data_IF_216632734266
#
_entry.id   IF_216632734266
#
_cell.length_a   1.000
_cell.length_b   1.000
_cell.length_c   1.000
_cell.angle_alpha   90.00
_cell.angle_beta   90.00
_cell.angle_gamma   90.00
#
_symmetry.space_group_name_H-M   'P 1'
#
loop_
_entity.id
_entity.type
_entity.pdbx_description
1 polymer ?
#
# COMPACT_ATOMS: atom_id res chain seq x y z
N UNK A 1 3.97 -28.76 19.43
CA UNK A 1 3.37 -28.26 18.05
C UNK A 1 3.49 -26.84 18.18
N UNK A 2 4.18 -25.90 17.60
CA UNK A 2 5.01 -24.53 17.64
C UNK A 2 3.59 -24.15 17.47
N UNK A 3 2.68 -23.46 18.04
CA UNK A 3 1.88 -21.98 17.52
C UNK A 3 2.29 -21.19 17.04
N UNK A 4 2.45 -21.40 15.49
CA UNK A 4 2.72 -20.05 14.80
C UNK A 4 2.16 -18.95 15.04
N UNK A 5 3.10 -17.98 15.65
CA UNK A 5 2.62 -17.01 15.82
C UNK A 5 2.26 -16.11 14.70
N UNK A 6 0.97 -15.91 14.23
CA UNK A 6 0.41 -15.03 13.11
C UNK A 6 0.83 -13.84 13.86
N UNK A 7 1.55 -13.30 12.84
CA UNK A 7 1.28 -11.65 12.87
C UNK A 7 0.09 -11.11 13.04
N UNK A 8 -0.10 -10.41 13.80
CA UNK A 8 -1.35 -9.30 13.86
C UNK A 8 -1.01 -7.94 13.51
N UNK A 9 -1.87 -7.46 11.92
CA UNK A 9 -1.01 -6.51 11.57
C UNK A 9 -1.92 -5.20 12.53
N UNK A 10 -2.88 -5.74 12.90
CA UNK A 10 -3.45 -4.53 13.89
C UNK A 10 -2.78 -4.05 15.21
N UNK A 11 -1.52 -5.09 15.25
CA UNK A 11 -0.56 -4.86 16.36
C UNK A 11 -0.01 -2.99 15.82
N UNK A 12 0.14 -2.99 14.78
CA UNK A 12 1.06 -1.86 14.18
C UNK A 12 0.73 -0.45 14.51
N UNK A 13 1.55 0.43 14.27
CA UNK A 13 1.11 1.82 14.51
C UNK A 13 1.67 2.72 13.22
N UNK A 14 1.17 3.80 12.43
CA UNK A 14 1.42 4.60 11.77
C UNK A 14 1.06 6.25 12.06
N UNK A 15 1.98 6.93 11.44
CA UNK A 15 1.94 8.70 11.77
C UNK A 15 0.86 9.17 10.73
N UNK A 16 -0.19 9.65 11.21
CA UNK A 16 -1.17 10.73 10.65
C UNK A 16 -0.50 12.16 9.82
N UNK A 17 -1.58 12.38 9.06
CA UNK A 17 -1.36 14.15 8.66
C UNK A 17 -0.53 15.04 9.78
N UNK A 18 -1.39 15.06 10.67
CA UNK A 18 -0.95 15.74 11.91
C UNK A 18 0.47 15.17 12.87
N UNK A 19 0.61 14.51 12.41
CA UNK A 19 2.16 14.06 13.40
C UNK A 19 1.58 13.14 14.22
N UNK A 20 0.36 13.03 14.66
CA UNK A 20 0.10 12.19 15.46
C UNK A 20 0.19 10.31 15.16
N UNK A 21 0.10 9.47 16.48
CA UNK A 21 0.51 7.88 16.31
C UNK A 21 -0.77 7.70 15.99
N UNK A 22 -1.30 7.28 15.12
CA UNK A 22 -2.62 5.96 14.73
C UNK A 22 -2.51 4.47 14.65
N UNK A 23 -2.72 4.16 16.06
CA UNK A 23 -2.77 2.25 15.85
C UNK A 23 -3.90 1.75 15.28
N UNK A 24 -3.47 1.05 14.25
CA UNK A 24 -4.21 0.03 13.54
C UNK A 24 -5.12 -0.69 14.23
N UNK A 25 -4.88 -1.22 15.42
CA UNK A 25 -6.25 -1.30 16.10
C UNK A 25 -7.44 -0.46 16.00
N UNK A 26 -7.43 0.99 15.63
CA UNK A 26 -8.23 1.52 15.27
C UNK A 26 -9.34 1.16 14.57
N UNK A 27 -8.57 0.25 13.49
CA UNK A 27 -9.33 -0.45 12.81
C UNK A 27 -10.06 -1.69 12.47
N UNK A 28 -10.00 -1.94 14.01
CA UNK A 28 -10.30 -4.00 14.03
C UNK A 28 -11.61 -3.76 13.78
N UNK A 29 -11.62 -5.45 13.18
CA UNK A 29 -12.98 -5.87 12.80
C UNK A 29 -12.96 -5.14 11.05
N UNK A 30 -12.38 -4.14 10.55
CA UNK A 30 -12.51 -3.81 9.37
C UNK A 30 -11.33 -4.95 8.55
N UNK A 31 -11.72 -4.75 6.79
CA UNK A 31 -10.96 -5.29 5.83
C UNK A 31 -10.08 -4.44 5.83
N UNK A 32 -8.60 -4.45 5.23
CA UNK A 32 -7.90 -3.24 5.61
C UNK A 32 -6.90 -3.19 3.85
N UNK A 33 -7.41 -2.40 3.05
CA UNK A 33 -6.21 -2.59 1.97
C UNK A 33 -5.23 -1.05 2.17
N UNK A 34 -4.00 -1.51 2.68
CA UNK A 34 -2.68 -0.98 2.96
C UNK A 34 -1.92 -0.64 1.43
N UNK A 35 -2.09 0.82 1.02
CA UNK A 35 -1.13 0.72 -0.78
C UNK A 35 -0.17 2.19 -0.18
N UNK A 36 1.14 1.99 -0.56
CA UNK A 36 2.06 3.08 -0.80
C UNK A 36 1.88 3.65 -2.28
N UNK A 37 1.89 4.86 -2.36
CA UNK A 37 1.37 5.56 -3.31
C UNK A 37 2.23 6.56 -3.57
N UNK A 38 2.08 7.48 -4.81
CA UNK A 38 2.36 8.69 -5.59
C UNK A 38 1.79 9.88 -6.23
N UNK A 39 1.94 10.70 -6.31
CA UNK A 39 1.37 11.71 -7.34
C UNK A 39 1.80 11.69 -8.92
N UNK A 40 3.28 11.30 -9.20
CA UNK A 40 4.05 11.39 -10.07
C UNK A 40 4.02 10.20 -11.04
N UNK A 41 3.16 9.43 -10.51
CA UNK A 41 3.29 7.72 -11.56
C UNK A 41 2.56 7.36 -12.54
N UNK A 42 2.69 6.44 -13.18
CA UNK A 42 1.91 6.31 -14.56
C UNK A 42 0.80 5.33 -13.81
N UNK A 43 0.99 4.71 -12.73
CA UNK A 43 0.09 4.02 -11.60
C UNK A 43 -1.51 5.48 -10.64
N UNK A 44 -0.90 6.66 -11.12
CA UNK A 44 -1.57 7.21 -10.30
C UNK A 44 -3.21 7.37 -10.62
N UNK A 45 -3.31 6.97 -11.95
CA UNK A 45 -5.04 7.13 -11.95
C UNK A 45 -5.35 6.06 -11.52
N UNK A 46 -4.83 4.90 -10.70
CA UNK A 46 -5.60 4.07 -9.87
C UNK A 46 -6.49 4.52 -8.52
N UNK A 47 -6.34 6.24 -8.41
CA UNK A 47 -6.67 6.29 -7.28
C UNK A 47 -8.32 6.75 -7.38
N UNK A 48 -8.94 6.79 -9.22
CA UNK A 48 -9.90 6.17 -9.32
C UNK A 48 -10.60 5.41 -8.77
N UNK A 49 -10.15 4.11 -9.40
CA UNK A 49 -10.40 2.51 -8.90
C UNK A 49 -10.39 2.37 -7.60
N UNK A 50 -9.42 2.99 -6.61
CA UNK A 50 -9.15 2.75 -5.32
C UNK A 50 -10.94 3.89 -4.55
N UNK A 51 -11.02 4.99 -4.96
CA UNK A 51 -11.91 5.63 -4.72
C UNK A 51 -13.26 4.47 -5.09
N UNK A 52 -13.70 4.22 -6.33
CA UNK A 52 -14.92 3.73 -6.55
C UNK A 52 -14.97 2.31 -5.50
N UNK A 53 -13.98 1.75 -5.40
CA UNK A 53 -13.87 0.47 -4.00
C UNK A 53 -14.19 0.59 -3.12
N UNK A 54 -13.73 1.84 -2.65
CA UNK A 54 -13.85 2.64 -1.22
C UNK A 54 -15.65 2.89 -1.09
N UNK A 55 -15.61 3.71 -2.33
CA UNK A 55 -17.45 3.85 -2.09
C UNK A 55 -18.62 2.90 -2.07
N UNK A 56 -18.09 2.03 -2.71
CA UNK A 56 -18.77 0.75 -2.88
C UNK A 56 -18.83 0.17 -1.02
N UNK A 57 -17.67 -0.02 -0.66
CA UNK A 57 -17.15 -1.26 0.18
C UNK A 57 -16.90 -0.20 1.52
N UNK A 58 -16.57 0.48 1.55
CA UNK A 58 -16.60 1.25 3.15
C UNK A 58 -17.77 1.07 4.45
N UNK A 59 -18.95 0.85 4.25
CA UNK A 59 -19.94 0.74 5.08
C UNK A 59 -20.15 -0.44 4.77
N UNK A 60 -19.80 -1.43 4.11
CA UNK A 60 -19.25 -3.06 4.95
C UNK A 60 -18.54 -3.60 5.81
N UNK A 61 -17.61 -2.31 5.91
CA UNK A 61 -16.41 -2.68 6.92
C UNK A 61 -15.15 -2.65 5.99
N UNK A 62 -14.84 -2.18 4.60
CA UNK A 62 -13.66 -1.99 3.91
C UNK A 62 -12.84 -0.67 4.67
N UNK A 63 -11.64 -0.62 4.76
CA UNK A 63 -10.86 0.49 5.05
C UNK A 63 -9.49 0.38 4.22
N UNK A 64 -9.21 1.70 2.99
CA UNK A 64 -8.12 1.64 2.32
C UNK A 64 -7.30 2.52 3.32
N UNK A 65 -6.23 1.81 3.09
CA UNK A 65 -4.82 3.30 4.21
C UNK A 65 -3.81 3.61 3.36
N UNK A 66 -3.95 4.40 3.01
CA UNK A 66 -3.23 5.35 2.06
C UNK A 66 -1.62 5.87 1.95
N UNK A 67 -0.63 5.60 2.14
CA UNK A 67 0.66 5.62 2.12
C UNK A 67 1.36 6.62 1.38
N UNK A 68 1.68 7.50 1.03
CA UNK A 68 2.82 7.92 0.29
C UNK A 68 4.16 7.76 0.44
N UNK A 69 5.37 7.61 -0.67
CA UNK A 69 6.75 7.07 -0.54
C UNK A 69 6.61 7.87 -1.65
N UNK A 70 8.14 8.89 -1.79
CA UNK A 70 9.12 8.86 -2.62
C UNK A 70 10.36 8.40 -2.58
N UNK A 71 10.02 7.10 -2.72
CA UNK A 71 11.57 6.56 -2.92
C UNK A 71 11.57 5.56 -4.25
N UNK A 72 10.90 5.90 -5.08
CA UNK A 72 10.57 5.25 -5.95
C UNK A 72 10.38 6.65 -7.64
N UNK A 73 11.85 6.37 -8.17
CA UNK A 73 12.22 7.44 -8.77
C UNK A 73 11.39 9.37 -8.78
N UNK A 74 11.37 9.81 -7.52
CA UNK A 74 11.15 10.93 -6.79
C UNK A 74 9.48 10.70 -7.48
N UNK A 75 8.54 10.31 -7.27
CA UNK A 75 7.13 10.44 -8.26
C UNK A 75 6.46 10.87 -7.01
N UNK A 76 6.54 11.35 -5.63
CA UNK A 76 6.08 12.12 -4.50
C UNK A 76 6.64 13.04 -4.20
N UNK A 77 7.19 13.93 -4.62
CA UNK A 77 8.81 14.73 -4.06
C UNK A 77 7.80 16.12 -2.95
N UNK A 78 6.83 16.17 -3.06
CA UNK A 78 5.65 17.27 -2.75
C UNK A 78 6.05 16.90 -1.16
N UNK A 79 5.16 18.60 -0.49
CA UNK A 79 5.09 18.22 0.79
C UNK A 79 3.63 17.15 1.46
N UNK A 80 3.33 16.91 2.66
CA UNK A 80 2.44 15.80 2.62
C UNK A 80 1.15 16.32 2.68
N UNK A 81 0.60 18.05 3.33
CA UNK A 81 -0.06 18.38 2.96
C UNK A 81 -0.47 18.90 1.40
N UNK A 82 0.78 18.88 0.34
CA UNK A 82 0.42 19.11 -0.73
C UNK A 82 -0.10 17.51 -1.59
N UNK A 83 0.41 16.46 -1.28
CA UNK A 83 -0.07 14.97 -1.52
C UNK A 83 -1.44 15.11 -1.49
N UNK A 84 -1.87 15.48 0.03
CA UNK A 84 -3.05 15.45 0.38
C UNK A 84 -3.79 15.75 -0.27
N UNK A 85 -4.29 17.48 -0.67
CA UNK A 85 -4.52 18.06 -1.15
C UNK A 85 -4.59 18.07 -2.83
N UNK A 86 -3.63 17.36 -3.48
CA UNK A 86 -3.38 16.72 -4.84
C UNK A 86 -4.39 15.61 -4.97
N UNK A 87 -4.59 14.71 -3.97
CA UNK A 87 -5.50 13.63 -4.54
C UNK A 87 -6.90 13.74 -3.79
N UNK A 88 -7.05 14.60 -2.61
CA UNK A 88 -8.53 14.91 -2.56
C UNK A 88 -9.34 16.24 -3.15
N UNK A 89 -8.25 16.50 -4.23
CA UNK A 89 -9.17 17.41 -4.95
C UNK A 89 -9.08 17.32 -6.14
N UNK A 90 -8.51 16.23 -6.83
CA UNK A 90 -8.17 15.49 -8.14
C UNK A 90 -8.99 14.17 -7.80
N UNK A 91 -8.84 13.54 -7.33
CA UNK A 91 -9.52 12.01 -7.40
C UNK A 91 -10.51 12.01 -6.10
N UNK A 92 -11.07 13.21 -5.58
CA UNK A 92 -12.30 13.25 -4.56
C UNK A 92 -12.18 12.07 -3.70
N UNK A 93 -10.50 11.77 -3.47
CA UNK A 93 -10.52 10.68 -2.11
C UNK A 93 -10.92 10.44 -0.75
N UNK A 94 -11.74 9.52 -0.22
CA UNK A 94 -12.26 9.80 1.19
C UNK A 94 -11.24 9.15 1.87
N UNK A 95 -10.97 8.21 1.41
CA UNK A 95 -10.04 7.09 2.63
C UNK A 95 -8.71 7.56 3.12
N UNK A 96 -8.44 7.27 4.12
CA UNK A 96 -7.40 7.89 5.18
C UNK A 96 -6.25 7.84 4.09
N UNK A 97 -5.49 9.39 4.39
CA UNK A 97 -4.22 9.13 4.16
C UNK A 97 -3.14 9.68 5.02
N UNK A 98 -2.08 9.08 5.36
CA UNK A 98 -1.04 9.36 6.45
C UNK A 98 0.42 9.78 5.98
N UNK A 99 1.05 10.54 6.50
CA UNK A 99 2.60 11.08 6.75
C UNK A 99 3.13 10.05 5.10
N UNK A 100 4.31 10.97 4.59
CA UNK A 100 4.87 10.12 3.92
C UNK A 100 5.44 9.31 4.72
N UNK A 101 6.19 8.05 4.18
CA UNK A 101 6.71 6.88 4.66
C UNK A 101 7.87 6.47 3.71
N UNK A 102 9.00 5.86 4.00
CA UNK A 102 9.91 4.88 3.37
C UNK A 102 9.44 3.45 3.54
N UNK A 103 9.14 2.63 2.37
CA UNK A 103 8.80 1.59 2.35
C UNK A 103 9.93 0.29 2.47
N UNK A 104 11.28 0.94 1.65
CA UNK A 104 12.78 0.34 2.04
C UNK A 104 13.74 0.56 2.65
N UNK A 105 14.33 -0.03 2.71
CA UNK A 105 16.10 0.25 3.35
C UNK A 105 16.06 0.48 4.85
N UNK A 106 16.97 1.18 5.41
CA UNK A 106 17.22 0.59 6.84
C UNK A 106 15.88 2.13 7.50
N UNK A 107 15.52 3.10 6.86
CA UNK A 107 14.36 4.19 7.34
C UNK A 107 12.66 3.39 6.90
N UNK A 108 12.61 2.10 6.35
CA UNK A 108 11.64 1.24 6.15
C UNK A 108 10.11 1.24 7.22
N UNK A 109 9.43 1.51 7.19
CA UNK A 109 8.18 1.77 8.11
C UNK A 109 8.48 0.06 8.72
N UNK A 110 8.29 -0.16 9.98
CA UNK A 110 8.18 -1.20 10.39
C UNK A 110 6.97 -2.52 9.68
N UNK A 111 5.42 -1.91 9.59
CA UNK A 111 4.46 -1.89 8.79
C UNK A 111 4.74 -3.02 7.72
N UNK A 112 5.31 -1.82 6.67
CA UNK A 112 6.01 -2.18 5.45
C UNK A 112 7.05 -3.50 5.05
N UNK A 113 7.75 -3.17 5.66
CA UNK A 113 9.17 -4.09 6.20
C UNK A 113 8.51 -5.46 6.57
N UNK A 114 7.88 -5.96 7.60
CA UNK A 114 6.81 -6.85 7.54
C UNK A 114 5.71 -7.31 7.08
N UNK A 115 4.71 -6.31 6.48
CA UNK A 115 4.36 -7.03 5.14
C UNK A 115 4.54 -7.36 4.05
N UNK A 116 5.86 -6.84 3.64
CA UNK A 116 6.77 -7.56 2.30
C UNK A 116 7.43 -8.77 2.76
N UNK A 117 7.72 -8.72 3.99
CA UNK A 117 8.73 -9.63 4.24
C UNK A 117 7.65 -11.11 4.29
N UNK A 118 6.33 -10.97 5.05
CA UNK A 118 5.33 -12.36 5.34
C UNK A 118 5.04 -12.57 3.77
N UNK A 119 5.06 -11.66 2.89
CA UNK A 119 4.75 -11.89 1.15
C UNK A 119 5.59 -11.08 0.35
N UNK A 120 6.60 -11.69 0.14
CA UNK A 120 7.29 -11.40 -1.02
C UNK A 120 6.95 -11.00 -2.18
N UNK A 121 7.64 -9.95 -2.85
CA UNK A 121 7.44 -9.30 -4.91
C UNK A 121 7.23 -11.06 -5.03
N UNK A 122 6.46 -10.91 -5.99
CA UNK A 122 5.87 -11.90 -7.08
C UNK A 122 6.31 -11.70 -8.39
N UNK A 123 6.67 -10.85 -8.89
CA UNK A 123 6.83 -9.85 -10.25
C UNK A 123 5.67 -8.97 -11.20
N UNK A 124 5.94 -8.19 -11.45
CA UNK A 124 4.97 -7.89 -12.30
C UNK A 124 4.03 -8.22 -13.51
N UNK A 125 3.98 -9.89 -13.02
CA UNK A 125 3.41 -10.25 -14.37
C UNK A 125 4.32 -10.62 -15.51
N UNK A 126 3.70 -11.07 -16.54
CA UNK A 126 4.50 -11.52 -18.03
C UNK A 126 4.24 -10.23 -19.29
N UNK A 127 5.50 -10.45 -20.22
CA UNK A 127 5.17 -9.42 -21.11
C UNK A 127 6.24 -8.70 -21.07
N UNK A 128 6.40 -7.68 -22.28
CA UNK A 128 7.18 -6.91 -22.41
C UNK A 128 7.22 -5.51 -21.56
N UNK A 129 5.92 -5.39 -21.39
CA UNK A 129 5.70 -4.35 -20.45
C UNK A 129 6.45 -4.36 -18.81
N UNK A 130 5.83 -5.54 -18.63
CA UNK A 130 6.24 -6.23 -17.65
C UNK A 130 7.93 -6.43 -16.96
N UNK A 131 8.17 -6.70 -18.45
CA UNK A 131 9.89 -6.95 -18.00
C UNK A 131 10.32 -5.71 -18.12
N UNK A 132 10.13 -4.57 -18.97
CA UNK A 132 10.52 -2.98 -18.84
C UNK A 132 10.85 -2.60 -17.11
N UNK A 133 9.70 -2.62 -16.41
CA UNK A 133 9.11 -2.01 -15.78
C UNK A 133 9.47 -2.75 -14.37
N UNK A 134 10.14 -4.15 -14.56
CA UNK A 134 11.05 -5.37 -13.28
C UNK A 134 12.63 -4.58 -13.69
N UNK A 135 13.03 -4.34 -15.03
CA UNK A 135 14.18 -3.65 -15.50
C UNK A 135 14.29 -2.52 -14.79
N UNK A 136 13.74 -1.33 -14.51
CA UNK A 136 13.55 -0.16 -14.41
C UNK A 136 13.33 -0.02 -12.50
N UNK A 137 12.25 -0.80 -12.11
CA UNK A 137 11.97 -0.85 -10.59
C UNK A 137 13.44 -1.48 -9.95
N UNK A 138 14.51 -2.68 -10.49
CA UNK A 138 15.29 -3.31 -9.87
C UNK A 138 16.41 -2.37 -9.97
N UNK A 139 16.63 -1.04 -11.06
CA UNK A 139 18.07 -0.34 -11.17
C UNK A 139 17.75 0.76 -10.07
N UNK A 140 16.02 1.64 -9.56
CA UNK A 140 15.79 1.97 -9.20
C UNK A 140 16.01 1.39 -7.31
N UNK A 141 15.73 0.16 -7.14
CA UNK A 141 16.03 0.04 -5.76
C UNK A 141 17.16 -1.00 -5.59
N UNK A 142 17.97 -0.46 -6.56
CA UNK A 142 19.43 -1.61 -6.26
C UNK A 142 20.21 -0.95 -5.24
N UNK A 143 19.81 0.44 -4.88
CA UNK A 143 19.92 1.18 -3.53
C UNK A 143 19.79 1.02 -2.40
N UNK A 144 18.92 -0.22 -2.17
CA UNK A 144 18.34 -0.96 -0.71
C UNK A 144 18.32 -2.31 -0.72
N UNK A 145 19.46 -2.68 -1.69
CA UNK A 145 19.99 -4.05 -1.45
C UNK A 145 19.37 -4.77 -1.49
N UNK A 146 19.59 -5.73 -0.27
CA UNK A 146 18.54 -6.23 0.51
C UNK A 146 17.35 -5.94 0.95
N UNK A 147 17.48 -4.84 1.21
CA UNK A 147 16.09 -4.39 2.18
C UNK A 147 15.44 -3.35 1.47
N UNK A 148 15.62 -4.08 -0.59
CA UNK A 148 14.47 -4.09 -1.68
C UNK A 148 12.85 -4.60 -1.14
N UNK A 149 12.28 -4.82 -0.46
CA UNK A 149 11.16 -5.20 -0.30
C UNK A 149 9.86 -5.17 -1.27
N UNK A 150 9.54 -3.70 -1.23
CA UNK A 150 8.52 -3.22 -2.67
C UNK A 150 9.25 -2.80 -3.70
N UNK A 151 8.85 -3.09 -4.69
CA UNK A 151 9.04 -2.45 -6.13
C UNK A 151 9.05 -1.51 -6.73
N UNK A 152 7.67 -1.50 -6.43
CA UNK A 152 7.48 0.16 -6.98
C UNK A 152 6.29 0.92 -6.34
N UNK A 153 5.77 1.91 -6.72
CA UNK A 153 4.52 2.39 -5.93
C UNK A 153 3.23 1.71 -6.68
N UNK A 154 2.06 2.02 -5.68
CA UNK A 154 1.03 0.92 -6.25
C UNK A 154 0.87 0.02 -5.81
N UNK A 155 2.03 -0.92 -4.88
CA UNK A 155 1.71 -2.00 -4.29
C UNK A 155 0.85 -2.19 -3.05
N UNK A 156 -0.69 -2.89 -3.03
CA UNK A 156 -1.12 -2.86 -1.93
C UNK A 156 -0.82 -4.47 -1.25
N UNK A 157 -1.42 -4.26 0.11
CA UNK A 157 -1.58 -5.23 0.68
C UNK A 157 -2.96 -5.51 1.49
N UNK A 158 -3.62 -6.79 1.12
CA UNK A 158 -4.86 -6.83 1.78
C UNK A 158 -4.96 -7.85 3.34
N UNK A 159 -5.43 -6.80 4.60
CA UNK A 159 -5.44 -7.82 5.73
C UNK A 159 -6.79 -7.83 5.93
N UNK A 160 -6.75 -9.09 6.67
CA UNK A 160 -8.68 -9.61 6.85
C UNK A 160 -9.48 -8.71 8.14
N UNK A 161 -10.42 -9.10 8.54
CA UNK A 161 -11.08 -8.45 9.46
C UNK A 161 -10.41 -8.54 11.28
N UNK A 162 -9.74 -9.86 10.95
CA UNK A 162 -8.71 -10.62 12.38
C UNK A 162 -7.32 -9.95 12.41
N UNK A 163 -6.35 -9.52 11.47
CA UNK A 163 -5.41 -8.68 11.45
C UNK A 163 -4.70 -9.47 10.65
N UNK A 164 -4.45 -10.17 9.90
CA UNK A 164 -3.72 -11.25 9.46
C UNK A 164 -3.68 -10.77 7.78
N UNK A 165 -2.38 -11.00 7.25
CA UNK A 165 -2.04 -10.65 5.89
C UNK A 165 -2.77 -11.83 5.13
N UNK A 166 -3.51 -11.55 4.03
CA UNK A 166 -4.53 -11.96 3.09
C UNK A 166 -3.52 -12.17 1.58
N UNK A 167 -3.57 -11.26 1.13
CA UNK A 167 -2.79 -10.84 -0.28
C UNK A 167 -1.71 -9.76 -0.24
N UNK A 168 -0.86 -9.82 -1.48
CA UNK A 168 -0.55 -9.03 -1.91
C UNK A 168 -0.32 -8.59 -3.19
N UNK A 169 -0.81 -7.48 -3.80
CA UNK A 169 -1.12 -6.83 -5.39
C UNK A 169 0.20 -6.50 -5.86
N UNK A 170 0.85 -6.45 -6.78
CA UNK A 170 1.52 -5.27 -7.33
C UNK A 170 0.69 -4.61 -8.10
N UNK A 171 1.19 -3.11 -8.66
CA UNK A 171 0.72 -1.80 -9.28
C UNK A 171 -0.22 -2.89 -10.84
N UNK A 172 0.62 -4.26 -11.55
CA UNK A 172 -0.17 -4.33 -12.80
C UNK A 172 -1.10 -5.42 -12.37
N UNK A 173 -1.64 -5.55 -10.99
CA UNK A 173 -2.59 -6.45 -10.58
C UNK A 173 -3.72 -5.33 -11.10
N UNK A 174 -5.20 -6.16 -11.65
CA UNK A 174 -6.06 -5.36 -12.02
C UNK A 174 -6.91 -5.12 -10.83
N UNK A 175 -7.48 -4.15 -11.15
CA UNK A 175 -8.34 -3.89 -10.11
C UNK A 175 -9.41 -4.56 -9.58
N UNK A 176 -9.83 -4.78 -10.57
CA UNK A 176 -11.02 -6.02 -9.85
C UNK A 176 -10.40 -7.01 -9.71
N UNK A 177 -9.68 -7.93 -9.80
CA UNK A 177 -8.91 -9.08 -9.39
C UNK A 177 -8.97 -8.15 -7.42
N UNK A 178 -8.29 -6.72 -7.04
CA UNK A 178 -8.05 -6.59 -6.00
C UNK A 178 -9.54 -6.55 -5.40
N UNK A 179 -10.74 -5.70 -5.76
CA UNK A 179 -12.10 -5.74 -5.55
C UNK A 179 -12.49 -7.20 -4.67
N UNK A 180 -12.40 -7.94 -5.66
CA UNK A 180 -13.04 -9.73 -6.03
C UNK A 180 -12.05 -10.37 -4.66
N UNK A 181 -10.89 -9.87 -4.01
CA UNK A 181 -10.07 -10.01 -3.14
C UNK A 181 -10.81 -9.50 -1.65
N UNK A 182 -10.85 -8.02 -2.16
CA UNK A 182 -11.79 -7.67 -0.83
C UNK A 182 -13.07 -8.28 -0.38
N UNK A 183 -14.28 -8.52 -1.47
CA UNK A 183 -15.20 -8.82 -1.82
C UNK A 183 -15.20 -9.96 -0.49
N UNK A 184 -14.26 -10.98 -0.62
CA UNK A 184 -14.00 -12.12 -0.35
C UNK A 184 -13.58 -12.30 1.47
N UNK A 185 -13.42 -11.06 1.94
CA UNK A 185 -13.39 -10.76 3.20
C UNK A 185 -14.25 -10.04 4.31
N UNK A 186 -14.99 -9.08 3.07
CA UNK A 186 -16.29 -8.10 3.30
C UNK A 186 -17.20 -9.56 4.15
#
# INVERSE_FOLDING_TARGET
MASENTTNYLDFSVTAQDGSTVPLSTYAGKVLLVVNTATGCGFTPQYEDLERIYAAHKDQGLEILDFPCNQFAGQAPESDDQINQFCSLKFNTEFPRFKKLDVNGDTADPLFAALATERPFQGFGSGLKAAALDKFAKANNKKFGEKAYIMWNFTKFLIDRNGHLVARFEPTTSMDEVERAIEAQL
#
